data_IF_413437352316
#
_entry.id   IF_413437352316
#
_cell.length_a   1.000
_cell.length_b   1.000
_cell.length_c   1.000
_cell.angle_alpha   90.00
_cell.angle_beta   90.00
_cell.angle_gamma   90.00
#
_symmetry.space_group_name_H-M   'P 1'
#
loop_
_entity.id
_entity.type
_entity.pdbx_description
1 polymer ?
#
# COMPACT_ATOMS: atom_id res chain seq x y z
N UNK A 1 -1.02 -6.08 8.52
CA UNK A 1 0.22 -6.84 8.92
C UNK A 1 -0.13 -7.91 9.87
N UNK A 2 1.04 -8.63 9.98
CA UNK A 2 1.67 -9.11 11.09
C UNK A 2 2.57 -9.59 11.41
N UNK A 3 3.35 -9.14 12.46
CA UNK A 3 4.65 -8.90 12.63
C UNK A 3 5.29 -9.29 13.95
N UNK A 4 5.89 -10.09 13.86
CA UNK A 4 6.79 -10.33 15.21
C UNK A 4 7.81 -9.66 15.21
N UNK A 5 7.43 -8.93 16.53
CA UNK A 5 9.10 -7.57 17.06
C UNK A 5 9.65 -8.49 17.99
N UNK A 6 11.14 -8.40 18.15
CA UNK A 6 11.89 -8.95 18.87
C UNK A 6 12.62 -8.11 20.07
N UNK A 7 12.62 -7.97 21.16
CA UNK A 7 12.42 -6.88 21.92
C UNK A 7 14.07 -7.01 22.77
N UNK A 8 14.92 -5.91 23.05
CA UNK A 8 16.63 -6.43 23.59
C UNK A 8 17.56 -6.21 22.36
N UNK A 9 16.90 -5.54 21.26
CA UNK A 9 18.18 -5.46 20.24
C UNK A 9 17.68 -4.59 19.43
N UNK A 10 18.63 -3.87 19.22
CA UNK A 10 18.73 -2.11 18.18
C UNK A 10 19.84 -2.60 16.82
N UNK A 11 18.84 -2.80 15.76
CA UNK A 11 19.73 -2.85 14.34
C UNK A 11 19.53 -1.63 13.55
N UNK A 12 20.57 -1.13 13.26
CA UNK A 12 20.96 -0.13 11.68
C UNK A 12 19.55 -0.03 10.80
N UNK A 13 18.92 -1.11 10.11
CA UNK A 13 17.40 -1.48 9.53
C UNK A 13 16.28 -1.47 10.19
N UNK A 14 16.40 -0.93 11.33
CA UNK A 14 15.07 -1.76 12.51
C UNK A 14 14.42 -2.91 12.03
N UNK A 15 15.39 -4.00 11.51
CA UNK A 15 15.00 -5.44 11.14
C UNK A 15 16.16 -6.65 11.49
N UNK A 16 15.71 -7.70 12.20
CA UNK A 16 16.67 -8.68 12.59
C UNK A 16 17.87 -9.02 11.44
N UNK A 17 17.84 -8.73 10.27
CA UNK A 17 19.04 -8.98 9.05
C UNK A 17 19.73 -7.68 9.32
N UNK A 18 19.57 -6.82 9.95
CA UNK A 18 20.42 -5.26 9.93
C UNK A 18 21.72 -5.83 11.24
N UNK A 19 22.59 -5.28 11.05
CA UNK A 19 23.80 -4.69 12.20
C UNK A 19 23.35 -4.50 13.03
N UNK A 20 23.84 -5.57 13.85
CA UNK A 20 23.58 -5.05 15.41
C UNK A 20 24.02 -3.86 16.01
N UNK A 21 23.67 -2.52 16.24
CA UNK A 21 23.98 -2.00 17.02
C UNK A 21 23.92 -1.88 18.74
N UNK A 22 23.03 -2.59 19.51
CA UNK A 22 22.60 -2.32 20.49
C UNK A 22 22.49 -3.71 20.84
N UNK A 23 22.59 -4.56 22.36
CA UNK A 23 21.86 -5.50 22.76
C UNK A 23 21.28 -4.89 24.19
N UNK A 24 19.92 -4.95 24.20
CA UNK A 24 19.75 -4.95 25.82
C UNK A 24 19.21 -6.01 26.84
N UNK A 25 19.14 -6.10 28.41
CA UNK A 25 18.29 -7.52 28.74
C UNK A 25 17.18 -6.66 28.52
N UNK A 26 16.33 -7.35 28.73
CA UNK A 26 14.52 -7.38 28.69
C UNK A 26 14.28 -7.78 30.04
N UNK A 27 13.81 -6.95 30.86
CA UNK A 27 13.44 -6.89 32.72
C UNK A 27 12.17 -6.20 32.38
N UNK A 28 11.10 -6.15 31.28
CA UNK A 28 10.07 -5.76 31.24
C UNK A 28 8.85 -7.08 31.46
N UNK A 29 7.98 -6.68 32.34
CA UNK A 29 6.81 -7.43 32.23
C UNK A 29 5.68 -7.85 31.07
N UNK A 30 4.90 -8.34 30.77
CA UNK A 30 3.87 -8.41 29.88
C UNK A 30 2.83 -7.71 30.16
N UNK A 31 2.64 -6.83 30.87
CA UNK A 31 1.59 -6.14 31.15
C UNK A 31 2.32 -4.50 30.56
N UNK A 32 3.56 -4.52 30.87
CA UNK A 32 3.98 -2.89 30.86
C UNK A 32 4.46 -3.22 28.60
N UNK A 33 4.96 -4.34 28.27
CA UNK A 33 4.79 -4.62 27.31
C UNK A 33 3.67 -4.59 26.20
N UNK A 34 2.50 -5.02 26.66
CA UNK A 34 0.84 -4.74 26.56
C UNK A 34 0.47 -2.96 26.35
N UNK A 35 0.83 -2.67 27.47
CA UNK A 35 0.35 -1.17 27.52
C UNK A 35 1.51 -0.22 26.27
N UNK A 36 2.70 -0.77 26.17
CA UNK A 36 3.54 0.41 25.54
C UNK A 36 2.99 -0.40 23.88
N UNK A 37 2.61 -1.12 23.72
CA UNK A 37 2.38 -1.64 22.11
C UNK A 37 0.78 -1.36 21.89
N UNK A 38 -0.40 -0.90 23.14
CA UNK A 38 -1.37 -0.24 22.64
C UNK A 38 -1.61 1.55 22.79
N UNK A 39 -0.87 1.53 23.30
CA UNK A 39 -0.46 3.09 23.07
C UNK A 39 -0.23 3.95 21.73
N UNK A 40 0.54 2.95 20.59
CA UNK A 40 0.33 3.33 19.46
C UNK A 40 -0.61 3.12 18.85
N UNK A 41 -1.64 2.78 19.23
CA UNK A 41 -2.99 3.05 18.37
C UNK A 41 -3.32 4.58 18.33
N UNK A 42 -3.88 4.46 17.30
CA UNK A 42 -4.58 5.97 16.77
C UNK A 42 -3.34 7.10 15.70
N UNK A 43 -3.64 8.21 15.76
CA UNK A 43 -2.38 9.34 15.01
C UNK A 43 -1.10 9.58 15.65
N UNK A 44 -0.55 8.44 14.84
CA UNK A 44 1.32 8.77 15.15
C UNK A 44 1.78 9.05 14.47
N UNK A 45 3.13 9.83 14.80
CA UNK A 45 4.04 10.77 14.65
C UNK A 45 5.41 9.60 14.11
N UNK A 46 5.47 9.09 13.03
CA UNK A 46 6.48 8.25 12.85
C UNK A 46 7.83 9.18 12.13
N UNK A 47 8.82 8.78 12.56
CA UNK A 47 9.97 9.64 11.70
C UNK A 47 10.61 7.63 10.77
N UNK A 48 10.77 8.55 9.49
CA UNK A 48 10.56 7.27 8.48
C UNK A 48 12.05 6.71 8.45
N UNK A 49 12.49 5.28 8.33
CA UNK A 49 13.73 4.89 8.31
C UNK A 49 14.58 5.27 7.35
N UNK A 50 15.94 5.42 7.20
CA UNK A 50 16.77 5.80 6.06
C UNK A 50 16.63 3.92 5.15
N UNK A 51 16.42 2.96 5.42
CA UNK A 51 16.14 1.79 4.54
C UNK A 51 14.70 2.19 4.01
N UNK A 52 14.74 3.42 3.38
CA UNK A 52 13.06 2.92 2.84
C UNK A 52 13.09 3.73 1.37
N UNK A 53 12.29 3.61 0.32
CA UNK A 53 11.92 4.42 -0.56
C UNK A 53 11.96 6.08 -1.18
N UNK A 54 12.08 6.47 0.19
CA UNK A 54 11.52 7.98 0.16
C UNK A 54 12.66 8.67 -0.17
N UNK A 55 12.17 9.71 -0.68
CA UNK A 55 13.80 10.66 -1.87
C UNK A 55 13.63 12.07 -0.87
N UNK A 56 14.70 12.23 -0.58
CA UNK A 56 15.63 13.46 -0.23
C UNK A 56 15.75 13.98 -1.61
N UNK A 57 16.46 15.50 -1.86
CA UNK A 57 16.94 15.92 -2.58
C UNK A 57 17.27 15.30 -3.69
N UNK A 58 16.25 14.36 -4.48
CA UNK A 58 15.81 13.44 -5.73
C UNK A 58 16.37 12.25 -5.65
N UNK A 59 17.34 11.65 -4.58
CA UNK A 59 17.84 10.87 -4.12
C UNK A 59 17.00 9.54 -3.01
N UNK A 60 17.37 8.64 -3.09
CA UNK A 60 16.21 7.38 -1.99
C UNK A 60 17.28 7.35 -0.96
N UNK A 61 16.55 7.32 0.40
CA UNK A 61 16.71 7.54 1.54
C UNK A 61 17.49 6.08 1.48
N UNK A 62 17.09 4.94 1.05
CA UNK A 62 18.27 3.71 1.07
C UNK A 62 19.35 3.74 0.40
N UNK A 63 19.40 4.16 -0.89
CA UNK A 63 20.73 4.59 -1.60
C UNK A 63 21.82 5.40 -0.69
N UNK A 64 21.41 6.19 -0.17
CA UNK A 64 22.01 7.30 0.76
C UNK A 64 22.71 5.77 2.19
N UNK A 65 22.11 5.63 2.43
CA UNK A 65 22.24 4.77 3.64
C UNK A 65 23.22 3.60 2.89
N UNK A 66 23.53 3.05 2.03
CA UNK A 66 24.13 2.11 1.80
C UNK A 66 25.56 2.51 1.04
N UNK A 67 25.26 4.37 1.38
CA UNK A 67 27.13 5.17 0.75
C UNK A 67 27.38 5.45 2.57
N UNK A 68 26.23 4.98 3.12
CA UNK A 68 26.83 5.32 4.48
C UNK A 68 26.33 7.05 5.01
N UNK A 69 25.59 7.52 4.04
CA UNK A 69 25.34 8.99 4.37
C UNK A 69 23.92 8.81 5.33
N UNK A 70 24.10 9.54 6.12
CA UNK A 70 22.53 9.76 7.03
C UNK A 70 21.93 11.24 6.88
N UNK A 71 20.71 10.92 6.74
CA UNK A 71 20.32 12.07 6.58
C UNK A 71 19.29 12.85 7.48
N UNK A 72 19.34 14.03 8.17
CA UNK A 72 17.99 13.95 8.61
C UNK A 72 17.08 13.71 8.29
N UNK A 73 15.02 13.34 8.92
CA UNK A 73 14.23 12.75 8.83
C UNK A 73 13.38 13.35 9.24
N UNK A 74 12.36 13.54 8.90
CA UNK A 74 11.38 14.67 9.37
C UNK A 74 10.16 13.74 9.66
N UNK A 75 9.96 13.75 10.69
CA UNK A 75 8.43 12.72 10.72
C UNK A 75 7.04 13.00 10.31
N UNK A 76 6.16 11.99 9.98
CA UNK A 76 5.06 12.10 9.31
C UNK A 76 3.95 11.51 10.03
N UNK A 77 2.71 12.32 9.87
CA UNK A 77 2.00 11.23 10.03
C UNK A 77 1.13 10.54 9.55
N UNK A 78 0.97 9.06 10.75
CA UNK A 78 0.74 8.22 10.36
C UNK A 78 -0.60 8.04 11.13
N UNK A 79 -1.66 7.11 10.56
CA UNK A 79 -2.44 6.18 11.80
C UNK A 79 -2.35 4.60 11.79
N UNK A 80 -2.65 4.72 12.74
CA UNK A 80 -2.63 3.04 13.62
C UNK A 80 -4.32 2.65 13.98
N UNK A 81 -4.55 1.71 13.24
CA UNK A 81 -6.16 1.95 13.10
C UNK A 81 -6.70 0.73 14.30
N UNK A 82 -5.49 0.24 14.54
CA UNK A 82 -5.80 -0.95 15.82
C UNK A 82 -4.27 -2.16 15.67
N UNK A 83 -4.26 -2.15 16.94
CA UNK A 83 -3.41 -3.26 17.22
C UNK A 83 -4.07 -4.48 18.12
N UNK A 84 -3.59 -5.78 17.56
CA UNK A 84 -3.91 -6.80 18.42
C UNK A 84 -2.62 -7.50 18.72
N UNK A 85 -2.32 -8.14 19.85
CA UNK A 85 -1.21 -8.76 20.54
C UNK A 85 -1.93 -10.00 20.13
N UNK A 86 -1.30 -11.12 19.20
CA UNK A 86 -1.90 -12.51 18.89
C UNK A 86 -1.22 -13.42 19.47
N UNK A 87 0.37 -13.32 20.26
CA UNK A 87 0.84 -14.25 20.93
C UNK A 87 2.10 -13.27 21.71
N UNK A 88 2.74 -13.29 23.12
CA UNK A 88 3.72 -12.74 23.40
C UNK A 88 4.23 -13.89 24.32
N UNK A 89 5.62 -13.68 23.64
CA UNK A 89 6.71 -15.21 24.62
C UNK A 89 7.81 -14.57 24.76
N UNK A 90 7.98 -13.37 25.90
CA UNK A 90 9.46 -12.30 25.87
C UNK A 90 10.23 -13.45 25.66
N UNK A 91 11.52 -12.63 25.04
CA UNK A 91 11.44 -11.10 24.28
C UNK A 91 10.72 -10.98 23.29
N UNK A 92 9.73 -12.01 22.53
CA UNK A 92 8.99 -11.77 21.29
C UNK A 92 7.57 -11.72 21.52
N UNK A 93 7.28 -10.40 20.49
CA UNK A 93 6.18 -10.13 20.75
C UNK A 93 5.09 -10.00 19.20
N UNK A 94 4.26 -11.21 18.88
CA UNK A 94 3.49 -11.08 17.58
C UNK A 94 2.06 -10.32 17.91
N UNK A 95 2.24 -9.54 16.56
CA UNK A 95 0.95 -8.75 16.77
C UNK A 95 0.48 -8.43 15.52
N UNK A 96 -0.92 -8.41 15.18
CA UNK A 96 -1.26 -7.61 14.00
C UNK A 96 -1.37 -6.48 14.40
N UNK A 97 -1.14 -5.31 13.32
CA UNK A 97 -1.24 -3.72 13.06
C UNK A 97 -1.88 -4.18 11.68
N UNK A 98 -3.33 -2.62 11.91
CA UNK A 98 -3.69 -2.05 10.98
C UNK A 98 -3.75 -0.42 10.67
N UNK A 99 -3.36 -0.39 9.76
CA UNK A 99 -2.55 0.90 9.48
C UNK A 99 -2.51 1.86 8.60
N UNK A 100 -2.57 3.12 7.82
CA UNK A 100 -2.42 3.55 6.93
C UNK A 100 -1.78 3.16 6.06
N UNK A 101 -1.58 4.04 4.67
CA UNK A 101 -0.49 4.03 3.85
C UNK A 101 1.06 4.21 4.59
N UNK A 102 1.64 4.04 3.65
CA UNK A 102 2.99 4.47 4.43
C UNK A 102 3.66 4.67 5.77
N UNK A 103 3.21 3.50 6.60
CA UNK A 103 3.17 3.35 7.66
C UNK A 103 4.54 2.37 7.67
N UNK A 104 5.27 2.80 8.19
CA UNK A 104 6.63 1.29 8.83
C UNK A 104 6.52 0.78 9.84
N UNK A 105 6.05 -0.45 9.57
CA UNK A 105 6.25 -1.50 10.80
C UNK A 105 7.64 -1.77 11.45
N UNK A 106 8.56 -1.56 10.90
CA UNK A 106 10.17 -2.37 11.93
C UNK A 106 10.28 -0.72 12.37
N UNK A 107 9.79 0.61 11.77
CA UNK A 107 10.04 1.85 13.15
C UNK A 107 9.04 1.49 14.57
N UNK A 108 7.78 1.59 13.70
CA UNK A 108 6.64 0.96 15.24
C UNK A 108 7.59 0.29 16.16
N UNK A 109 7.94 -0.81 15.26
CA UNK A 109 8.56 -2.06 16.56
C UNK A 109 10.02 -1.51 17.25
N UNK A 110 10.92 -0.26 16.73
CA UNK A 110 11.81 -0.03 17.51
C UNK A 110 11.16 0.89 18.10
N UNK A 111 9.96 2.16 17.75
CA UNK A 111 9.63 3.36 18.72
C UNK A 111 8.89 2.41 20.00
N UNK A 112 8.45 1.20 20.05
CA UNK A 112 8.04 0.38 21.04
C UNK A 112 9.33 0.14 22.32
N UNK A 113 10.25 -0.66 21.52
CA UNK A 113 11.32 -1.01 22.44
C UNK A 113 11.91 0.00 22.99
N UNK A 114 11.88 1.57 22.25
CA UNK A 114 12.14 2.54 22.76
C UNK A 114 11.71 2.88 24.04
N UNK A 115 10.57 3.12 23.71
CA UNK A 115 9.32 3.45 24.51
C UNK A 115 9.80 2.26 26.00
N UNK A 116 9.99 1.32 25.92
CA UNK A 116 10.42 0.24 27.17
C UNK A 116 11.60 0.27 27.50
N UNK A 117 12.12 1.36 26.85
CA UNK A 117 14.07 1.25 27.49
C UNK A 117 14.65 0.31 26.98
N UNK A 118 14.56 -0.79 26.34
CA UNK A 118 15.24 -2.14 26.21
C UNK A 118 15.44 -2.05 24.57
N UNK A 119 14.86 -1.14 23.82
CA UNK A 119 14.91 -1.33 22.24
C UNK A 119 14.31 -2.50 21.73
N UNK A 120 14.18 -2.89 20.16
CA UNK A 120 13.45 -3.39 19.71
C UNK A 120 13.94 -3.55 18.17
N UNK A 121 13.41 -4.75 17.76
CA UNK A 121 13.74 -5.02 16.00
C UNK A 121 12.78 -5.62 15.38
N UNK A 122 12.20 -5.59 13.76
CA UNK A 122 11.30 -6.35 13.70
C UNK A 122 12.06 -7.61 13.30
N UNK A 123 11.34 -8.91 13.19
CA UNK A 123 12.09 -10.14 13.75
C UNK A 123 11.46 -10.82 12.54
N UNK A 124 10.17 -10.71 11.76
CA UNK A 124 9.39 -11.58 10.60
C UNK A 124 8.05 -10.39 10.58
N UNK A 125 7.64 -10.15 9.12
CA UNK A 125 6.66 -9.20 8.65
C UNK A 125 5.71 -10.07 7.83
N UNK A 126 4.59 -10.23 7.73
CA UNK A 126 3.64 -10.70 6.88
C UNK A 126 2.78 -9.33 6.49
N UNK A 127 2.38 -9.14 5.30
CA UNK A 127 1.46 -8.40 5.01
C UNK A 127 0.25 -8.86 4.70
N UNK A 128 -1.03 -9.04 5.42
CA UNK A 128 -1.76 -9.84 4.95
C UNK A 128 -3.07 -9.31 4.18
N UNK A 129 -3.27 -8.08 3.88
CA UNK A 129 -4.29 -7.36 3.03
C UNK A 129 -3.60 -6.01 3.11
N UNK A 130 -4.11 -5.78 1.89
CA UNK A 130 -4.25 -4.41 0.79
C UNK A 130 -5.25 -4.10 0.17
N UNK A 131 -5.83 -2.98 0.56
CA UNK A 131 -7.15 -2.52 -0.12
C UNK A 131 -8.05 -3.98 0.43
N UNK A 132 -8.90 -4.82 -1.38
CA UNK A 132 -9.13 -5.71 -1.38
C UNK A 132 -8.67 -7.15 -1.65
N UNK A 133 -7.22 -7.40 -1.95
CA UNK A 133 -6.54 -7.69 -1.74
C UNK A 133 -6.42 -8.68 -0.56
N UNK A 134 -6.00 -9.80 -0.45
CA UNK A 134 -5.89 -10.69 0.92
C UNK A 134 -4.41 -11.63 0.28
N UNK A 135 -3.90 -12.03 1.46
CA UNK A 135 -2.68 -12.55 1.04
C UNK A 135 -2.89 -14.29 1.38
N UNK A 136 -4.10 -14.91 1.75
CA UNK A 136 -5.03 -15.78 1.45
C UNK A 136 -5.33 -15.96 -0.13
N UNK A 137 -5.60 -15.15 -1.00
CA UNK A 137 -6.12 -15.23 -2.39
C UNK A 137 -4.98 -15.27 -3.57
N UNK A 138 -4.16 -14.86 -2.47
CA UNK A 138 -2.41 -14.96 -3.62
C UNK A 138 -2.19 -16.47 -3.99
N UNK A 139 -1.74 -16.26 -5.07
CA UNK A 139 -1.32 -17.59 -5.92
C UNK A 139 0.79 -17.77 -5.57
N UNK A 140 0.77 -18.65 -5.42
CA UNK A 140 2.71 -18.56 -5.22
C UNK A 140 3.10 -18.84 -7.13
N UNK A 141 3.90 -18.54 -7.43
CA UNK A 141 4.42 -18.50 -8.83
C UNK A 141 4.48 -19.90 -9.69
N UNK A 142 4.57 -20.56 -8.85
CA UNK A 142 4.50 -22.14 -9.26
C UNK A 142 2.77 -22.50 -9.72
N UNK A 143 2.01 -22.27 -8.75
CA UNK A 143 0.59 -22.17 -8.92
C UNK A 143 0.24 -21.11 -10.35
N UNK A 144 0.37 -20.11 -10.78
CA UNK A 144 0.67 -19.07 -11.60
C UNK A 144 0.88 -20.08 -12.95
N UNK A 145 2.28 -20.73 -12.77
CA UNK A 145 2.80 -21.33 -13.89
C UNK A 145 2.11 -22.64 -14.28
N UNK A 146 1.54 -23.41 -13.58
CA UNK A 146 0.43 -24.37 -13.54
C UNK A 146 -0.79 -23.99 -14.44
N UNK A 147 -1.30 -23.22 -13.69
CA UNK A 147 -2.63 -22.02 -14.04
C UNK A 147 -1.98 -21.77 -15.40
N UNK A 148 -1.27 -20.92 -15.66
CA UNK A 148 -0.95 -20.35 -17.06
C UNK A 148 -1.02 -21.70 -18.07
N UNK A 149 0.10 -22.98 -18.04
CA UNK A 149 0.37 -23.74 -18.91
C UNK A 149 -0.70 -24.64 -19.07
N UNK A 150 -2.06 -24.76 -17.99
CA UNK A 150 -3.47 -24.93 -18.18
C UNK A 150 -4.53 -24.93 -19.22
N UNK A 151 -4.54 -22.85 -18.96
CA UNK A 151 -5.23 -22.19 -20.22
C UNK A 151 -4.85 -22.37 -21.23
N UNK A 152 -3.67 -21.85 -21.39
CA UNK A 152 -2.74 -21.67 -23.13
C UNK A 152 -3.01 -23.26 -23.69
N UNK A 153 -2.54 -24.29 -23.04
CA UNK A 153 -1.94 -25.81 -23.89
C UNK A 153 -1.47 -25.35 -24.97
N UNK A 154 -1.17 -25.40 -25.94
CA UNK A 154 -0.45 -25.18 -27.23
C UNK A 154 -0.48 -23.38 -27.99
N UNK A 155 -1.50 -22.85 -27.19
CA UNK A 155 -1.39 -21.26 -27.82
C UNK A 155 -0.92 -20.59 -27.91
N UNK A 156 0.23 -19.63 -29.14
CA UNK A 156 1.75 -19.09 -28.52
C UNK A 156 0.81 -17.87 -27.78
N UNK A 157 2.26 -17.47 -27.47
CA UNK A 157 2.71 -16.53 -26.59
C UNK A 157 1.22 -15.09 -26.67
N UNK A 158 1.79 -15.02 -28.37
CA UNK A 158 1.24 -13.90 -29.22
C UNK A 158 -0.63 -13.78 -28.99
N UNK A 159 -0.84 -15.03 -29.22
CA UNK A 159 -2.33 -15.25 -29.00
C UNK A 159 -2.88 -15.31 -27.79
N UNK A 160 -2.29 -14.66 -26.41
CA UNK A 160 -2.10 -14.92 -24.69
C UNK A 160 -3.44 -13.77 -24.97
N UNK A 161 -4.69 -13.86 -24.60
CA UNK A 161 -5.68 -12.67 -23.80
C UNK A 161 -5.74 -12.87 -22.18
N UNK A 162 -5.87 -11.57 -21.77
CA UNK A 162 -5.97 -11.44 -20.27
C UNK A 162 -7.16 -12.22 -19.67
N UNK A 163 -8.38 -12.42 -20.25
CA UNK A 163 -9.76 -13.22 -20.00
C UNK A 163 -9.31 -14.71 -20.03
N UNK A 164 -8.14 -14.74 -20.55
CA UNK A 164 -7.85 -16.62 -20.23
C UNK A 164 -7.32 -17.21 -18.95
N UNK A 165 -7.04 -15.52 -18.14
CA UNK A 165 -6.60 -16.76 -17.17
C UNK A 165 -7.20 -16.15 -15.42
N UNK A 166 -7.88 -16.67 -14.94
CA UNK A 166 -8.85 -16.57 -14.01
C UNK A 166 -8.28 -15.53 -12.91
N UNK A 167 -6.87 -15.24 -12.35
CA UNK A 167 -6.39 -15.08 -11.85
C UNK A 167 -5.73 -13.16 -12.03
N UNK A 168 -5.88 -12.80 -13.22
CA UNK A 168 -5.74 -11.46 -13.89
C UNK A 168 -7.32 -11.04 -13.96
N UNK A 169 -7.04 -10.12 -12.90
CA UNK A 169 -8.08 -8.78 -12.54
C UNK A 169 -7.61 -7.06 -13.32
N UNK A 170 -8.71 -7.27 -14.18
CA UNK A 170 -8.87 -5.90 -14.90
C UNK A 170 -8.42 -4.74 -13.69
N UNK A 171 -7.93 -3.43 -14.63
CA UNK A 171 -7.46 -2.12 -13.70
C UNK A 171 -8.97 -1.87 -12.89
N UNK A 172 -9.90 -1.96 -13.89
CA UNK A 172 -11.38 -0.75 -13.14
C UNK A 172 -11.59 -2.04 -12.23
N UNK A 173 -11.47 -2.86 -11.79
CA UNK A 173 -11.67 -4.18 -11.27
C UNK A 173 -11.91 -3.38 -9.51
N UNK A 174 -10.79 -2.96 -9.35
CA UNK A 174 -9.87 -2.20 -8.02
C UNK A 174 -10.75 -0.99 -7.70
N UNK A 175 -11.18 -0.33 -8.10
CA UNK A 175 -12.33 0.62 -8.22
C UNK A 175 -13.87 1.12 -8.42
N UNK A 176 -14.19 -0.94 -8.18
CA UNK A 176 -15.68 -0.74 -8.06
C UNK A 176 -16.51 -0.07 -7.56
N UNK A 177 -16.21 0.63 -5.89
CA UNK A 177 -16.73 1.39 -5.41
C UNK A 177 -16.85 3.00 -5.68
N UNK A 178 -16.31 3.03 -7.16
CA UNK A 178 -16.77 4.46 -7.95
C UNK A 178 -17.38 4.11 -9.04
N UNK A 179 -18.33 4.97 -9.52
CA UNK A 179 -19.67 4.90 -10.16
C UNK A 179 -19.22 4.46 -11.68
N UNK A 180 -19.73 3.83 -12.87
CA UNK A 180 -19.44 3.57 -14.32
C UNK A 180 -20.08 5.05 -14.89
N UNK A 181 -18.89 5.87 -15.91
CA UNK A 181 -19.58 7.17 -16.69
C UNK A 181 -18.95 6.42 -17.82
N UNK A 182 -19.79 6.47 -18.90
CA UNK A 182 -19.09 6.48 -20.72
C UNK A 182 -19.44 8.17 -21.20
N UNK A 183 -18.00 7.95 -21.78
CA UNK A 183 -17.87 9.14 -22.36
C UNK A 183 -18.51 9.04 -23.99
N UNK A 184 -19.31 10.01 -24.93
CA UNK A 184 -19.61 9.91 -25.87
C UNK A 184 -18.44 9.72 -27.19
N UNK A 185 -18.28 9.19 -27.84
CA UNK A 185 -17.02 8.95 -28.68
C UNK A 185 -16.72 10.35 -29.22
N UNK A 186 -17.46 11.03 -29.59
CA UNK A 186 -16.87 12.40 -30.57
C UNK A 186 -15.88 13.20 -29.11
N UNK A 187 -15.87 12.86 -28.42
CA UNK A 187 -15.11 13.31 -27.42
C UNK A 187 -13.61 12.46 -26.96
N UNK A 188 -13.72 11.02 -27.57
CA UNK A 188 -12.50 10.34 -27.19
C UNK A 188 -11.41 10.86 -27.38
N UNK A 189 -10.86 12.17 -28.21
CA UNK A 189 -9.84 12.07 -28.39
C UNK A 189 -9.13 13.41 -27.27
N UNK A 190 -10.22 14.34 -26.50
CA UNK A 190 -9.99 15.08 -25.45
C UNK A 190 -10.09 13.76 -24.37
N UNK A 191 -10.60 12.95 -23.88
CA UNK A 191 -10.65 12.06 -23.12
C UNK A 191 -9.12 10.85 -22.87
N UNK A 192 -9.01 10.80 -24.22
CA UNK A 192 -7.19 10.05 -24.47
C UNK A 192 -6.28 10.69 -24.18
N UNK A 193 -5.99 12.01 -24.26
CA UNK A 193 -5.14 13.23 -24.19
C UNK A 193 -5.27 13.39 -22.41
N UNK A 194 -6.25 12.88 -21.61
CA UNK A 194 -6.11 13.14 -20.13
C UNK A 194 -7.33 15.20 -19.91
N UNK A 195 -7.52 15.32 -21.10
CA UNK A 195 -8.71 16.47 -20.91
C UNK A 195 -9.55 16.50 -19.53
N UNK A 196 -10.24 17.70 -19.14
CA UNK A 196 -11.31 17.86 -18.44
C UNK A 196 -12.39 17.53 -18.92
N UNK A 197 -13.56 16.68 -18.47
CA UNK A 197 -14.64 16.27 -19.05
C UNK A 197 -16.26 17.20 -18.77
N UNK A 198 -16.58 17.78 -19.50
CA UNK A 198 -18.04 18.45 -19.32
C UNK A 198 -19.15 17.41 -19.31
N UNK A 199 -20.50 18.12 -18.22
CA UNK A 199 -21.60 17.48 -17.95
C UNK A 199 -22.20 16.49 -19.54
N UNK A 200 -22.07 17.60 -20.40
CA UNK A 200 -22.64 17.53 -21.59
C UNK A 200 -21.76 16.07 -22.64
N UNK A 201 -20.64 15.92 -21.88
CA UNK A 201 -19.90 14.69 -23.24
C UNK A 201 -20.15 13.68 -22.72
N UNK A 202 -21.00 13.07 -21.73
CA UNK A 202 -21.37 11.89 -21.00
C UNK A 202 -22.28 11.55 -21.86
N UNK A 203 -22.66 10.01 -22.20
CA UNK A 203 -23.87 9.40 -22.87
C UNK A 203 -24.99 9.07 -22.24
N UNK A 204 -24.78 9.34 -20.54
CA UNK A 204 -26.24 9.80 -19.81
C UNK A 204 -25.39 10.27 -18.68
N UNK A 205 -25.87 11.47 -18.36
CA UNK A 205 -24.87 12.40 -16.79
C UNK A 205 -25.83 11.99 -15.99
N UNK A 206 -25.73 11.90 -14.83
CA UNK A 206 -26.14 11.54 -13.37
C UNK A 206 -25.33 12.68 -12.51
N UNK A 207 -26.68 13.64 -11.84
CA UNK A 207 -26.05 14.51 -10.80
C UNK A 207 -25.52 13.89 -9.93
N UNK A 208 -25.87 12.67 -9.23
CA UNK A 208 -25.11 11.81 -8.32
C UNK A 208 -23.53 11.71 -8.30
N UNK A 209 -23.12 11.72 -9.39
CA UNK A 209 -21.91 11.58 -10.07
C UNK A 209 -20.63 12.60 -9.46
N UNK A 210 -20.96 13.77 -9.00
CA UNK A 210 -20.70 15.02 -8.70
C UNK A 210 -19.96 15.14 -6.74
N UNK A 211 -20.40 13.89 -6.14
CA UNK A 211 -20.09 13.56 -4.70
C UNK A 211 -19.34 13.05 -4.51
N UNK A 212 -18.32 12.17 -5.86
CA UNK A 212 -17.61 11.32 -5.50
C UNK A 212 -16.63 10.69 -7.01
N UNK A 213 -15.49 10.51 -6.87
CA UNK A 213 -14.86 10.10 -8.14
C UNK A 213 -15.51 9.47 -8.96
N UNK A 214 -15.35 8.73 -10.37
CA UNK A 214 -16.36 7.95 -11.14
C UNK A 214 -15.07 7.12 -11.84
N UNK A 215 -15.80 6.29 -12.44
CA UNK A 215 -14.34 5.67 -13.48
C UNK A 215 -15.30 5.95 -14.92
N UNK A 216 -14.25 6.67 -15.11
CA UNK A 216 -14.59 6.99 -16.82
C UNK A 216 -14.49 5.31 -18.14
N UNK A 217 -15.03 5.60 -19.03
CA UNK A 217 -14.73 4.41 -20.35
C UNK A 217 -15.56 5.66 -21.54
N UNK A 218 -14.80 4.73 -22.51
CA UNK A 218 -15.41 5.20 -23.68
C UNK A 218 -16.61 4.06 -24.31
N UNK A 219 -17.26 4.56 -25.28
CA UNK A 219 -18.34 3.50 -25.92
C UNK A 219 -17.85 2.07 -26.19
N UNK A 220 -16.15 1.72 -26.56
CA UNK A 220 -16.19 0.39 -26.84
C UNK A 220 -15.60 -0.41 -25.73
N UNK A 221 -16.09 0.30 -23.89
CA UNK A 221 -15.80 -0.22 -22.72
C UNK A 221 -15.03 -0.19 -22.07
N UNK A 222 -13.27 0.48 -23.05
CA UNK A 222 -12.20 0.77 -22.44
C UNK A 222 -12.02 1.60 -21.43
N UNK A 223 -11.44 0.92 -20.46
CA UNK A 223 -11.53 2.15 -19.03
C UNK A 223 -10.26 3.04 -19.43
N UNK A 224 -10.34 3.78 -18.94
CA UNK A 224 -9.77 5.27 -19.31
C UNK A 224 -9.11 5.47 -17.77
N UNK A 225 -10.07 6.01 -17.07
CA UNK A 225 -9.11 6.72 -15.57
C UNK A 225 -10.39 7.21 -14.62
N UNK A 226 -10.27 7.33 -13.47
CA UNK A 226 -10.69 7.85 -12.35
C UNK A 226 -10.73 9.51 -12.68
N UNK A 227 -11.47 9.77 -12.63
CA UNK A 227 -12.05 11.38 -12.70
C UNK A 227 -12.85 12.00 -11.40
N UNK A 228 -12.94 12.76 -10.68
CA UNK A 228 -13.90 13.47 -9.86
C UNK A 228 -14.08 15.24 -10.11
N UNK A 229 -15.39 15.25 -9.89
CA UNK A 229 -15.87 16.98 -9.80
C UNK A 229 -15.08 17.94 -9.03
N UNK A 230 -15.42 18.82 -10.27
CA UNK A 230 -14.35 20.22 -9.85
C UNK A 230 -16.10 21.10 -9.54
N UNK A 231 -16.37 21.52 -8.44
CA UNK A 231 -17.23 22.45 -8.24
C UNK A 231 -16.89 23.99 -8.79
N UNK A 232 -15.59 24.47 -8.77
CA UNK A 232 -14.84 25.62 -8.80
C UNK A 232 -15.48 25.40 -10.45
N UNK A 233 -15.13 24.64 -11.64
CA UNK A 233 -15.34 24.59 -12.82
C UNK A 233 -16.36 23.84 -13.55
N UNK A 234 -16.94 23.34 -12.59
CA UNK A 234 -18.34 22.72 -12.93
C UNK A 234 -18.05 21.48 -13.88
N UNK A 235 -16.87 21.05 -14.24
CA UNK A 235 -16.74 19.57 -14.88
C UNK A 235 -15.80 18.96 -14.40
N UNK A 236 -15.30 17.43 -15.22
CA UNK A 236 -14.48 16.45 -14.27
C UNK A 236 -13.01 16.85 -14.25
N UNK A 237 -12.48 16.60 -14.05
CA UNK A 237 -10.59 16.79 -13.40
C UNK A 237 -10.14 15.24 -13.56
N UNK A 238 -9.14 14.78 -14.24
CA UNK A 238 -8.57 13.61 -14.64
C UNK A 238 -7.66 13.47 -13.16
N UNK A 239 -8.07 12.12 -12.46
CA UNK A 239 -7.68 11.83 -11.09
C UNK A 239 -6.20 11.19 -11.00
N UNK A 240 -6.56 10.07 -12.20
CA UNK A 240 -5.77 8.85 -12.97
C UNK A 240 -6.42 8.46 -14.38
N UNK A 241 -5.19 8.72 -14.82
CA UNK A 241 -5.80 7.98 -15.98
C UNK A 241 -4.61 6.60 -15.98
N UNK A 242 -4.78 5.61 -16.69
CA UNK A 242 -4.48 3.84 -17.23
C UNK A 242 -4.52 3.69 -18.29
N UNK A 243 -4.12 4.63 -19.43
CA UNK A 243 -3.64 4.35 -20.67
C UNK A 243 -2.85 4.06 -20.99
N UNK A 244 -2.26 3.11 -21.65
CA UNK A 244 -1.11 3.00 -22.29
C UNK A 244 -0.62 4.06 -23.37
N UNK A 245 0.31 4.53 -23.01
CA UNK A 245 1.12 5.58 -24.10
C UNK A 245 0.96 4.88 -25.64
#
# INVERSE_FOLDING_TARGET
YVAVMLLGKVTDTQDVTGTVLEEHPVEVSEEQVKEAVLSFAGDYMQVPPMYSALKVNGKKLCDLARSGVTVERQARPVQIYSIEIIKMELPRVCMRVRCSKGTYIRTLCQDIGEKLSCGACMESLLRTKVSEFCVQDALRLSEIEERVKKAVGQTPPEQWEAGMFDFIYTVDSVFLQYKKAVICREWNKLLYNGNRMKKDMFVSYQSKWEQQPIRIYDEEGRFIGIYEYSDIQGDYKPVKLFMEA
#
